data_IF_750953872261
#
_entry.id   IF_750953872261
#
_cell.length_a   1.000
_cell.length_b   1.000
_cell.length_c   1.000
_cell.angle_alpha   90.00
_cell.angle_beta   90.00
_cell.angle_gamma   90.00
#
_symmetry.space_group_name_H-M   'P 1'
#
loop_
_entity.id
_entity.type
_entity.pdbx_description
1 polymer ?
#
# COMPACT_ATOMS: atom_id res chain seq x y z
N UNK A 1 -16.38 -11.55 26.80
CA UNK A 1 -15.93 -11.46 25.81
C UNK A 1 -13.99 -11.20 26.26
N UNK A 2 -13.64 -11.82 25.66
CA UNK A 2 -12.19 -11.90 26.20
C UNK A 2 -11.04 -10.87 26.20
N UNK A 3 -10.71 -9.73 26.69
CA UNK A 3 -10.53 -8.24 26.14
C UNK A 3 -9.32 -8.44 24.80
N UNK A 4 -8.60 -9.24 25.20
CA UNK A 4 -7.78 -10.03 23.75
C UNK A 4 -8.27 -9.85 22.85
N UNK A 5 -9.19 -10.77 22.27
CA UNK A 5 -10.17 -10.87 21.59
C UNK A 5 -11.05 -9.52 20.51
N UNK A 6 -10.77 -8.42 21.76
CA UNK A 6 -11.35 -7.22 20.92
C UNK A 6 -9.96 -6.38 20.64
N UNK A 7 -9.30 -6.37 21.03
CA UNK A 7 -7.93 -5.94 20.83
C UNK A 7 -7.60 -6.26 19.19
N UNK A 8 -7.44 -7.53 19.00
CA UNK A 8 -7.66 -8.20 18.20
C UNK A 8 -7.86 -7.86 17.27
N UNK A 9 -10.18 -7.94 17.24
CA UNK A 9 -10.72 -7.25 16.42
C UNK A 9 -10.48 -5.71 15.74
N UNK A 10 -10.06 -4.78 16.46
CA UNK A 10 -9.40 -3.56 16.36
C UNK A 10 -8.37 -3.42 16.05
N UNK A 11 -7.17 -4.18 15.99
CA UNK A 11 -6.48 -4.62 14.61
C UNK A 11 -6.93 -4.87 12.78
N UNK A 12 -8.12 -5.90 13.01
CA UNK A 12 -8.25 -6.43 12.18
C UNK A 12 -8.84 -5.42 11.06
N UNK A 13 -10.28 -4.65 12.09
CA UNK A 13 -10.88 -3.51 11.41
C UNK A 13 -9.87 -1.82 11.42
N UNK A 14 -8.85 -1.55 11.52
CA UNK A 14 -7.86 -0.92 11.23
C UNK A 14 -7.17 -0.85 10.26
N UNK A 15 -6.84 -2.09 10.12
CA UNK A 15 -5.72 -2.83 8.79
C UNK A 15 -6.42 -2.41 7.47
N UNK A 16 -7.43 -2.55 7.07
CA UNK A 16 -7.86 -1.98 5.66
C UNK A 16 -7.38 -0.52 5.72
N UNK A 17 -7.60 0.27 6.35
CA UNK A 17 -7.55 1.73 5.96
C UNK A 17 -6.32 1.81 6.54
N UNK A 18 -5.42 1.28 7.30
CA UNK A 18 -4.02 1.33 7.38
C UNK A 18 -3.22 0.87 5.94
N UNK A 19 -3.75 -0.08 5.24
CA UNK A 19 -3.70 -0.71 4.24
C UNK A 19 -3.95 0.10 2.56
N UNK A 20 -5.09 0.91 2.33
CA UNK A 20 -5.42 1.81 1.87
C UNK A 20 -4.56 3.31 1.40
N UNK A 21 -4.68 3.45 3.07
CA UNK A 21 -3.25 4.67 2.86
C UNK A 21 -1.53 4.37 2.58
N UNK A 22 -1.51 2.94 2.82
CA UNK A 22 0.28 2.32 2.63
C UNK A 22 0.21 1.71 0.48
N UNK A 23 -0.86 1.76 0.26
CA UNK A 23 -1.22 0.72 -0.73
C UNK A 23 -0.47 1.49 -2.04
N UNK A 24 -1.00 3.39 -2.20
CA UNK A 24 -0.75 3.69 -3.38
C UNK A 24 0.59 4.67 -3.27
N UNK A 25 1.42 4.91 -2.14
CA UNK A 25 2.80 5.28 -2.05
C UNK A 25 3.64 3.59 -2.73
N UNK A 26 2.96 2.44 -1.75
CA UNK A 26 4.04 1.71 -1.92
C UNK A 26 3.75 1.26 -3.69
N UNK A 27 3.15 0.86 -4.12
CA UNK A 27 2.51 0.80 -5.98
C UNK A 27 3.32 1.87 -6.76
N UNK A 28 3.42 3.15 -6.05
CA UNK A 28 4.24 3.85 -7.07
C UNK A 28 5.65 3.55 -7.27
N UNK A 29 6.04 3.00 -5.54
CA UNK A 29 7.13 3.00 -5.41
C UNK A 29 8.00 1.81 -6.20
N UNK A 30 7.42 0.71 -6.51
CA UNK A 30 7.61 -0.96 -6.92
C UNK A 30 7.65 -0.22 -8.58
N UNK A 31 6.35 0.06 -8.62
CA UNK A 31 6.65 0.24 -10.78
C UNK A 31 7.43 1.81 -10.99
N UNK A 32 8.24 2.32 -9.82
CA UNK A 32 8.93 3.05 -10.42
C UNK A 32 10.34 2.70 -10.14
N UNK A 33 10.56 1.54 -9.51
CA UNK A 33 12.23 1.00 -8.78
C UNK A 33 11.62 -0.08 -9.98
N UNK A 34 11.12 -1.46 -9.65
CA UNK A 34 10.90 -2.31 -10.97
C UNK A 34 9.94 -2.78 -11.80
N UNK A 35 9.26 -1.84 -12.55
CA UNK A 35 8.45 -1.44 -13.09
C UNK A 35 7.43 -2.76 -13.04
N UNK A 36 7.42 -3.86 -12.10
CA UNK A 36 6.58 -4.23 -11.48
C UNK A 36 5.96 -4.80 -10.00
N UNK A 37 4.73 -5.13 -9.58
CA UNK A 37 4.57 -5.46 -8.64
C UNK A 37 4.46 -7.49 -8.32
N UNK A 38 5.63 -7.45 -7.55
CA UNK A 38 5.25 -9.08 -7.10
C UNK A 38 4.59 -9.45 -5.50
N UNK A 39 3.70 -10.33 -6.02
CA UNK A 39 2.64 -10.77 -4.93
C UNK A 39 3.40 -11.04 -3.68
N UNK A 40 4.53 -12.04 -3.89
CA UNK A 40 5.19 -12.35 -2.82
C UNK A 40 5.56 -11.24 -1.85
N UNK A 41 6.25 -9.79 -2.56
CA UNK A 41 6.89 -8.97 -1.87
C UNK A 41 5.61 -8.15 -1.01
N UNK A 42 4.32 -8.07 -1.89
CA UNK A 42 3.40 -7.49 -1.38
C UNK A 42 3.06 -8.37 0.00
N UNK A 43 2.88 -9.68 0.13
CA UNK A 43 2.58 -10.34 0.64
C UNK A 43 3.08 -10.35 2.18
N UNK A 44 5.01 -10.15 2.22
CA UNK A 44 5.71 -9.77 3.33
C UNK A 44 5.91 -8.64 3.43
N UNK A 45 5.52 -7.27 2.81
CA UNK A 45 5.22 -6.04 3.31
C UNK A 45 4.21 -5.90 4.40
N UNK A 46 2.99 -6.26 3.64
CA UNK A 46 1.51 -6.25 4.16
C UNK A 46 1.83 -6.91 5.18
N UNK A 47 2.05 -8.26 5.79
CA UNK A 47 2.12 -9.20 6.42
C UNK A 47 3.04 -8.68 7.52
N UNK A 48 4.05 -7.82 7.34
CA UNK A 48 4.67 -6.83 8.41
C UNK A 48 4.15 -5.81 8.80
N UNK A 49 3.44 -4.92 8.04
CA UNK A 49 2.28 -4.07 8.49
C UNK A 49 1.58 -4.08 9.48
N UNK A 50 0.74 -5.26 9.22
CA UNK A 50 -0.34 -5.86 9.69
C UNK A 50 0.17 -6.48 11.63
N UNK A 51 1.80 -7.06 11.46
CA UNK A 51 2.09 -7.67 12.37
C UNK A 51 2.36 -6.31 13.46
N UNK A 52 2.93 -5.27 12.91
CA UNK A 52 3.65 -4.00 13.45
C UNK A 52 1.92 -3.40 14.09
N UNK A 53 0.91 -3.68 13.27
CA UNK A 53 -0.26 -3.05 13.94
C UNK A 53 -0.95 -4.07 15.18
N UNK A 54 -0.75 -5.13 14.91
CA UNK A 54 -1.21 -6.57 15.97
C UNK A 54 -0.21 -6.07 16.82
N UNK A 55 1.09 -5.73 16.89
CA UNK A 55 1.82 -5.55 18.61
C UNK A 55 1.29 -4.17 19.00
N UNK A 56 1.33 -2.30 18.04
CA UNK A 56 0.62 -1.80 18.44
C UNK A 56 -0.88 -2.24 19.35
N UNK A 57 -1.73 -2.48 18.77
CA UNK A 57 -2.73 -2.84 19.59
C UNK A 57 -2.34 -3.36 20.90
N UNK A 58 -1.57 -4.87 20.66
CA UNK A 58 -1.60 -5.54 22.00
C UNK A 58 -0.74 -4.74 22.88
N UNK A 59 -0.24 -3.97 22.75
CA UNK A 59 0.87 -2.91 23.80
C UNK A 59 0.09 -2.09 24.27
N UNK A 60 -0.55 -1.34 23.54
CA UNK A 60 -1.17 0.34 24.07
C UNK A 60 -3.00 -0.29 24.65
N UNK A 61 -3.69 -0.73 23.72
CA UNK A 61 -4.96 -1.50 24.20
C UNK A 61 -4.97 -2.60 25.26
N UNK A 62 -5.60 -2.47 25.78
CA UNK A 62 -7.22 -1.19 25.99
C UNK A 62 -6.93 0.08 26.67
N UNK A 63 -7.02 1.17 26.33
CA UNK A 63 -6.90 2.51 26.98
C UNK A 63 -7.89 2.10 28.41
N UNK A 64 -7.39 2.82 29.36
CA UNK A 64 -8.49 2.85 30.38
C UNK A 64 -9.08 4.25 30.34
N UNK A 65 -10.17 4.00 30.91
CA UNK A 65 -10.90 5.56 30.71
C UNK A 65 -10.43 6.82 31.59
N UNK A 66 -10.49 7.95 30.84
CA UNK A 66 -10.11 9.00 31.46
C UNK A 66 -9.94 9.50 32.85
N UNK A 67 -10.98 9.22 33.57
CA UNK A 67 -10.91 8.95 35.36
C UNK A 67 -10.62 8.02 36.00
N UNK A 68 -9.86 6.93 35.07
CA UNK A 68 -9.22 5.85 35.83
C UNK A 68 -7.88 6.43 35.90
N UNK A 69 -7.14 6.71 34.23
CA UNK A 69 -5.77 7.41 34.04
C UNK A 69 -5.84 8.38 34.43
N UNK A 70 -6.73 9.31 35.49
CA UNK A 70 -6.78 10.97 36.23
C UNK A 70 -6.09 10.24 37.85
N UNK A 71 -6.75 8.99 37.83
CA UNK A 71 -6.13 8.47 39.38
C UNK A 71 -5.15 7.96 39.51
N UNK A 72 -4.68 7.26 38.52
CA UNK A 72 -3.10 6.70 38.84
C UNK A 72 -2.11 7.40 38.91
N UNK A 73 -1.77 7.86 40.15
CA UNK A 73 -0.61 8.95 40.72
C UNK A 73 0.27 7.88 40.90
N UNK A 74 0.65 6.50 41.32
CA UNK A 74 1.36 5.95 41.22
C UNK A 74 2.98 5.63 40.53
N UNK A 75 3.95 5.54 41.18
CA UNK A 75 5.33 5.62 40.50
C UNK A 75 5.13 5.47 38.78
N UNK A 76 5.78 6.12 38.14
CA UNK A 76 5.95 6.39 36.75
C UNK A 76 6.48 5.67 36.37
N UNK A 77 7.72 4.68 36.69
CA UNK A 77 9.16 4.43 36.41
C UNK A 77 9.46 3.66 37.30
N UNK A 78 9.45 2.35 36.67
CA UNK A 78 10.56 1.17 36.86
C UNK A 78 11.70 1.48 36.24
N UNK A 79 13.45 1.59 36.80
CA UNK A 79 14.32 1.47 36.17
C UNK A 79 15.68 0.46 36.80
N UNK A 80 15.34 -0.09 37.69
CA UNK A 80 15.92 -2.04 38.07
C UNK A 80 15.82 -2.49 36.89
N UNK A 81 17.10 -2.74 36.31
CA UNK A 81 17.22 -4.25 35.69
C UNK A 81 16.95 -5.37 36.13
N UNK A 82 16.65 -6.24 35.76
CA UNK A 82 15.78 -7.60 35.79
C UNK A 82 15.35 -8.23 37.10
N UNK A 83 14.61 -6.98 37.83
CA UNK A 83 13.22 -6.48 38.51
C UNK A 83 12.30 -7.93 38.87
N UNK A 84 12.24 -8.36 37.34
CA UNK A 84 10.87 -9.41 36.78
C UNK A 84 11.70 -10.56 37.50
N UNK A 85 12.90 -10.72 37.55
CA UNK A 85 13.35 -11.70 37.47
C UNK A 85 12.83 -12.21 39.49
N UNK A 86 13.40 -11.53 39.59
CA UNK A 86 13.47 -11.42 41.45
C UNK A 86 11.63 -11.38 42.13
N UNK A 87 10.74 -10.86 41.45
CA UNK A 87 9.46 -11.08 41.13
C UNK A 87 8.98 -12.73 40.45
N UNK A 88 9.03 -13.11 39.79
CA UNK A 88 9.23 -14.20 39.15
C UNK A 88 9.63 -15.86 40.45
N UNK A 89 10.38 -15.72 40.73
CA UNK A 89 11.45 -16.10 42.06
C UNK A 89 10.38 -15.72 43.73
N UNK A 90 9.84 -14.98 43.81
CA UNK A 90 9.05 -14.31 45.16
C UNK A 90 8.10 -15.13 44.91
N UNK A 91 7.09 -14.75 43.83
CA UNK A 91 5.55 -15.19 43.47
C UNK A 91 5.32 -16.66 42.81
N UNK A 92 6.46 -17.11 42.57
CA UNK A 92 6.40 -18.62 42.37
C UNK A 92 6.84 -19.32 43.27
N UNK A 93 7.47 -19.31 44.26
CA UNK A 93 7.54 -20.12 45.45
C UNK A 93 8.66 -21.22 44.93
N UNK A 94 9.54 -20.58 44.47
CA UNK A 94 10.39 -21.77 44.17
C UNK A 94 11.64 -22.03 44.88
N UNK A 95 11.64 -23.21 45.37
CA UNK A 95 12.66 -23.72 46.10
C UNK A 95 14.03 -24.45 45.15
N UNK A 96 14.92 -23.69 44.88
CA UNK A 96 15.92 -24.33 44.65
C UNK A 96 16.54 -25.80 43.89
N UNK A 97 16.55 -26.45 46.16
CA UNK A 97 16.50 -28.12 45.75
C UNK A 97 15.44 -28.96 45.39
N UNK A 98 14.39 -28.04 44.74
CA UNK A 98 13.28 -28.79 44.77
C UNK A 98 13.02 -29.08 43.31
N UNK A 99 13.19 -29.74 42.37
CA UNK A 99 12.88 -29.42 40.83
C UNK A 99 11.49 -29.73 40.57
N UNK A 100 10.64 -30.25 41.20
CA UNK A 100 9.25 -30.17 41.34
C UNK A 100 8.40 -28.64 41.08
N UNK A 101 9.70 -27.90 42.02
CA UNK A 101 9.15 -26.41 41.86
C UNK A 101 8.92 -25.54 41.10
N UNK A 102 9.82 -25.88 39.82
CA UNK A 102 10.43 -25.11 38.99
C UNK A 102 9.07 -25.28 37.53
N UNK A 103 8.21 -25.96 37.79
CA UNK A 103 7.21 -26.36 36.76
C UNK A 103 6.28 -24.91 37.66
N UNK A 104 6.45 -24.03 38.99
CA UNK A 104 5.35 -23.20 38.97
C UNK A 104 5.95 -22.02 38.53
N UNK A 105 7.15 -21.61 38.01
CA UNK A 105 7.76 -20.60 37.24
C UNK A 105 6.70 -20.65 36.05
N UNK A 106 6.88 -21.40 35.22
CA UNK A 106 6.17 -21.35 33.96
C UNK A 106 4.22 -21.08 33.99
N UNK A 107 3.90 -21.21 35.22
CA UNK A 107 2.61 -20.66 35.32
C UNK A 107 2.57 -19.46 35.70
N UNK A 108 3.58 -18.90 36.33
CA UNK A 108 3.77 -17.98 36.70
C UNK A 108 2.77 -16.73 36.11
N UNK A 109 1.94 -15.84 36.15
CA UNK A 109 1.62 -14.80 35.69
C UNK A 109 2.81 -13.35 35.07
N UNK A 110 3.54 -13.09 36.03
CA UNK A 110 4.87 -12.78 35.36
C UNK A 110 5.56 -12.99 34.40
N UNK A 111 6.20 -14.11 34.92
CA UNK A 111 7.06 -15.12 33.80
C UNK A 111 6.43 -15.37 32.16
N UNK A 112 5.25 -15.48 32.21
CA UNK A 112 4.36 -15.38 31.29
C UNK A 112 3.85 -14.29 30.36
N UNK A 113 3.42 -12.66 30.93
CA UNK A 113 3.69 -11.65 30.62
C UNK A 113 5.24 -11.47 29.79
N UNK A 114 6.14 -11.71 30.45
CA UNK A 114 7.56 -11.76 30.12
C UNK A 114 8.11 -12.10 28.82
N UNK A 115 7.76 -13.75 28.76
CA UNK A 115 7.79 -14.38 27.63
C UNK A 115 6.66 -14.33 26.19
N UNK A 116 5.88 -13.78 26.54
CA UNK A 116 4.24 -13.07 25.48
C UNK A 116 5.48 -12.03 24.58
N UNK A 117 5.72 -10.56 25.71
CA UNK A 117 6.38 -9.78 24.95
C UNK A 117 7.38 -10.02 24.52
N UNK A 118 8.24 -10.76 24.95
CA UNK A 118 9.55 -11.77 24.14
C UNK A 118 9.18 -12.36 22.90
N UNK A 119 8.30 -13.30 22.74
CA UNK A 119 7.90 -13.59 21.55
C UNK A 119 6.99 -12.65 20.73
N UNK A 120 6.04 -11.93 21.26
CA UNK A 120 6.15 -10.57 20.54
C UNK A 120 6.84 -9.70 19.44
N UNK A 121 7.93 -9.37 20.05
CA UNK A 121 9.15 -9.01 19.28
C UNK A 121 10.15 -9.69 18.48
N UNK A 122 10.11 -11.16 18.90
CA UNK A 122 10.61 -12.36 17.54
C UNK A 122 10.08 -11.75 16.09
N UNK A 123 9.03 -11.81 15.23
CA UNK A 123 8.87 -11.28 13.74
C UNK A 123 9.46 -10.40 13.67
N UNK A 124 9.70 -8.98 14.81
CA UNK A 124 10.34 -7.76 14.19
C UNK A 124 11.99 -8.13 13.43
N UNK A 125 12.56 -8.53 14.45
CA UNK A 125 13.67 -9.34 14.47
C UNK A 125 13.88 -9.88 13.07
N UNK A 126 13.04 -10.69 12.64
CA UNK A 126 13.14 -12.07 11.56
C UNK A 126 13.08 -10.71 10.59
N UNK A 127 12.09 -9.91 10.42
CA UNK A 127 11.93 -9.13 8.87
C UNK A 127 12.68 -8.48 8.91
N UNK A 128 13.24 -7.62 9.66
CA UNK A 128 14.92 -6.54 9.87
C UNK A 128 15.83 -7.61 9.22
N UNK A 129 16.05 -8.61 9.72
CA UNK A 129 17.25 -9.72 8.72
C UNK A 129 16.88 -10.16 7.44
N UNK A 130 15.79 -10.42 7.08
CA UNK A 130 15.15 -11.29 5.83
C UNK A 130 14.67 -10.96 5.07
N UNK A 131 14.15 -9.38 5.28
CA UNK A 131 13.35 -8.86 4.20
C UNK A 131 14.04 -6.86 4.22
N UNK A 132 14.71 -6.68 5.49
CA UNK A 132 14.74 -5.33 5.28
C UNK A 132 16.35 -5.63 5.43
N UNK A 133 17.34 -6.79 5.30
CA UNK A 133 18.90 -6.96 5.21
C UNK A 133 19.57 -5.97 6.59
N UNK A 134 18.89 -6.11 7.50
CA UNK A 134 19.60 -4.68 8.44
C UNK A 134 20.59 -6.08 9.33
N UNK A 135 21.78 -5.25 9.61
CA UNK A 135 22.89 -6.31 11.02
C UNK A 135 22.13 -6.67 11.72
N UNK A 136 23.03 -7.39 12.71
CA UNK A 136 22.70 -7.31 14.13
C UNK A 136 22.42 -6.38 14.80
N UNK A 137 23.64 -5.12 14.82
CA UNK A 137 23.81 -3.95 15.24
C UNK A 137 22.54 -2.97 14.75
N UNK A 138 22.06 -3.28 13.75
CA UNK A 138 20.40 -2.30 13.46
C UNK A 138 19.40 -2.57 14.59
N UNK A 139 19.30 -4.39 14.27
CA UNK A 139 18.35 -5.03 14.79
C UNK A 139 18.62 -4.82 15.91
N UNK A 140 19.65 -4.57 16.97
CA UNK A 140 19.34 -4.49 18.35
C UNK A 140 19.12 -2.94 18.42
N UNK A 141 19.44 -1.84 17.54
CA UNK A 141 19.00 -0.72 18.02
C UNK A 141 17.20 -0.17 17.39
N UNK A 142 16.83 -1.19 16.40
CA UNK A 142 15.62 -0.88 16.31
C UNK A 142 14.72 -1.45 16.96
N UNK A 143 15.32 -3.06 17.60
CA UNK A 143 14.30 -3.35 18.38
C UNK A 143 13.98 -2.35 19.94
N UNK A 144 15.34 -1.93 20.27
CA UNK A 144 15.28 -1.48 21.67
C UNK A 144 14.33 -0.01 21.60
N UNK A 145 14.31 0.65 19.67
CA UNK A 145 14.08 1.71 19.39
C UNK A 145 12.43 1.34 19.44
N UNK A 146 12.14 0.03 18.72
CA UNK A 146 10.65 0.22 18.82
C UNK A 146 9.92 -0.06 20.44
N UNK A 147 10.57 -0.64 21.46
CA UNK A 147 9.92 -0.78 22.38
C UNK A 147 10.17 0.45 23.48
N UNK A 148 11.39 1.36 23.14
CA UNK A 148 11.35 2.62 23.77
C UNK A 148 10.65 3.39 23.54
N UNK A 149 9.89 3.25 21.91
CA UNK A 149 8.84 3.92 21.48
C UNK A 149 7.23 3.14 22.03
N UNK A 150 7.14 2.49 22.56
CA UNK A 150 5.89 1.82 23.29
C UNK A 150 5.81 2.38 24.45
N UNK A 151 6.81 2.46 25.36
CA UNK A 151 7.32 2.67 26.59
C UNK A 151 6.78 4.35 27.29
N UNK A 152 7.38 4.81 26.41
CA UNK A 152 7.32 6.47 25.93
C UNK A 152 5.94 6.65 25.28
N UNK A 153 5.34 6.27 24.67
CA UNK A 153 3.76 5.99 24.45
C UNK A 153 2.79 6.07 26.05
N UNK A 154 3.62 4.91 26.68
CA UNK A 154 2.66 4.75 27.83
C UNK A 154 2.86 6.00 28.87
N UNK A 155 4.42 5.77 29.10
CA UNK A 155 4.41 7.12 29.85
C UNK A 155 3.68 8.38 29.55
N UNK A 156 3.98 9.00 28.71
CA UNK A 156 3.70 9.91 28.33
C UNK A 156 1.74 10.30 28.37
N UNK A 157 1.44 9.36 28.54
CA UNK A 157 -0.09 9.02 28.42
C UNK A 157 -0.72 9.50 27.15
N UNK A 158 0.29 8.77 25.64
CA UNK A 158 -0.54 8.91 24.32
C UNK A 158 0.15 10.36 23.89
N UNK A 159 1.27 10.43 24.29
CA UNK A 159 1.45 11.64 23.83
C UNK A 159 0.68 13.03 24.37
N UNK A 160 0.09 12.86 25.14
CA UNK A 160 -0.49 13.84 26.67
C UNK A 160 -1.86 13.99 25.84
N UNK A 161 -2.58 13.00 25.31
CA UNK A 161 -3.82 12.81 25.36
C UNK A 161 -4.50 12.59 26.89
N UNK A 162 -3.59 11.67 27.42
CA UNK A 162 -4.21 11.59 28.88
C UNK A 162 -3.72 12.58 29.57
N UNK A 163 -4.01 12.85 30.93
CA UNK A 163 -3.29 14.17 32.12
C UNK A 163 -2.34 13.28 32.83
N UNK A 164 -1.95 12.13 32.58
CA UNK A 164 -0.62 11.08 33.25
C UNK A 164 -0.85 10.04 32.20
N UNK A 165 -0.05 9.59 33.06
CA UNK A 165 0.74 8.14 32.68
C UNK A 165 0.11 6.72 32.86
N UNK A 166 -0.69 5.85 31.85
CA UNK A 166 -1.64 4.83 32.36
C UNK A 166 -0.77 3.65 32.47
N UNK A 167 0.34 3.53 32.48
CA UNK A 167 0.67 2.25 32.57
C UNK A 167 2.50 3.06 33.07
N UNK A 168 2.91 1.40 33.33
CA UNK A 168 4.58 1.99 34.24
C UNK A 168 5.55 1.93 33.02
N UNK A 169 6.81 2.66 33.13
CA UNK A 169 7.61 3.06 31.95
C UNK A 169 8.51 1.73 32.81
N UNK A 170 8.81 0.28 31.77
CA UNK A 170 9.33 -0.82 32.51
C UNK A 170 10.71 -0.73 31.46
N UNK A 171 12.01 -0.86 32.84
CA UNK A 171 13.50 -0.84 31.89
C UNK A 171 13.46 -2.48 31.29
N UNK A 172 12.55 -3.89 32.38
CA UNK A 172 12.59 -4.77 31.71
C UNK A 172 11.84 -5.47 30.36
N UNK A 173 10.58 -4.65 29.85
CA UNK A 173 9.68 -4.14 28.97
C UNK A 173 11.33 -3.66 28.10
N UNK A 174 11.98 -2.80 27.69
CA UNK A 174 13.03 -2.70 27.18
C UNK A 174 14.01 -3.76 26.75
N UNK A 175 14.22 -4.81 28.29
CA UNK A 175 15.22 -5.72 27.54
C UNK A 175 14.57 -6.93 27.09
N UNK A 176 13.99 -7.19 27.52
CA UNK A 176 12.60 -8.57 27.05
C UNK A 176 11.94 -8.25 25.96
N UNK A 177 11.76 -7.27 24.86
CA UNK A 177 11.42 -6.91 23.76
C UNK A 177 12.40 -7.00 22.94
N UNK A 178 13.92 -6.07 23.22
CA UNK A 178 14.92 -6.40 22.69
C UNK A 178 15.73 -7.01 22.41
N UNK A 179 15.47 -8.17 23.63
CA UNK A 179 16.19 -9.78 23.06
C UNK A 179 15.15 -10.39 22.27
N UNK A 180 13.48 -10.43 22.29
CA UNK A 180 12.98 -10.73 21.30
C UNK A 180 13.20 -10.57 19.94
N UNK A 181 13.79 -9.60 19.75
CA UNK A 181 14.14 -8.77 18.15
C UNK A 181 15.59 -9.90 17.65
N UNK A 182 16.82 -10.03 18.98
CA UNK A 182 17.56 -10.59 18.74
C UNK A 182 17.41 -11.71 18.44
N UNK A 183 16.40 -12.31 19.26
CA UNK A 183 16.01 -13.61 18.90
C UNK A 183 15.33 -14.40 17.52
N UNK A 184 14.80 -13.12 17.38
CA UNK A 184 13.95 -13.48 15.17
C UNK A 184 15.17 -12.91 14.45
N UNK A 185 16.33 -12.59 14.70
CA UNK A 185 17.44 -12.44 14.12
C UNK A 185 17.98 -13.41 13.92
N UNK A 186 18.06 -14.35 15.20
CA UNK A 186 18.96 -15.22 15.21
C UNK A 186 18.41 -16.25 14.35
N UNK A 187 16.89 -16.65 14.63
CA UNK A 187 15.97 -17.81 14.26
C UNK A 187 15.48 -17.74 12.66
N UNK A 188 15.63 -16.86 12.31
CA UNK A 188 15.35 -16.41 10.64
C UNK A 188 16.76 -16.67 9.74
N UNK A 189 17.68 -17.06 10.55
CA UNK A 189 18.83 -17.09 9.87
C UNK A 189 18.85 -18.31 8.96
N UNK A 190 18.74 -19.74 10.02
CA UNK A 190 18.44 -21.19 9.20
C UNK A 190 17.51 -21.13 7.74
N UNK A 191 15.87 -20.39 8.65
CA UNK A 191 15.22 -20.56 7.62
C UNK A 191 15.36 -19.54 6.26
N UNK A 192 16.41 -18.56 6.15
CA UNK A 192 17.23 -17.83 4.89
C UNK A 192 17.50 -19.17 4.03
N UNK A 193 17.51 -19.69 4.25
CA UNK A 193 18.07 -21.29 3.41
C UNK A 193 16.89 -21.84 2.35
N UNK A 194 15.86 -21.86 2.96
CA UNK A 194 14.70 -22.06 2.68
C UNK A 194 13.91 -20.81 1.66
N UNK A 195 13.69 -19.98 2.22
CA UNK A 195 13.10 -18.92 2.04
C UNK A 195 13.80 -18.17 0.14
N UNK A 196 13.20 -17.14 -0.55
CA UNK A 196 13.93 -16.95 -1.77
C UNK A 196 13.94 -15.56 -1.23
N UNK A 197 15.83 -15.31 -1.39
CA UNK A 197 16.37 -14.28 -0.86
C UNK A 197 15.67 -12.97 -1.06
N UNK A 198 16.18 -11.18 -1.02
CA UNK A 198 15.74 -10.40 -1.32
C UNK A 198 16.14 -10.16 -2.50
N UNK A 199 16.98 -10.55 -2.94
CA UNK A 199 17.43 -10.55 -4.16
C UNK A 199 17.03 -10.57 -5.74
N UNK A 200 17.15 -12.19 -5.23
CA UNK A 200 15.90 -12.79 -6.59
C UNK A 200 14.75 -12.61 -6.30
N UNK A 201 14.41 -11.90 -5.29
CA UNK A 201 12.64 -11.35 -4.80
C UNK A 201 12.75 -10.05 -6.07
N UNK A 202 14.22 -8.99 -6.71
CA UNK A 202 14.01 -8.21 -6.91
C UNK A 202 14.51 -7.97 -8.14
N UNK A 203 15.54 -9.25 -8.33
CA UNK A 203 15.32 -9.85 -10.16
C UNK A 203 14.44 -10.06 -10.63
N UNK A 204 13.69 -10.87 -10.02
CA UNK A 204 12.05 -11.65 -10.53
C UNK A 204 11.19 -10.32 -11.02
N UNK A 205 11.31 -9.46 -9.86
CA UNK A 205 10.74 -8.18 -10.22
C UNK A 205 11.71 -7.54 -11.24
N UNK A 206 12.24 -6.96 -11.71
CA UNK A 206 13.06 -6.58 -12.87
C UNK A 206 12.89 -7.03 -13.96
N UNK A 207 12.77 -8.40 -14.09
CA UNK A 207 12.30 -9.33 -15.35
C UNK A 207 10.96 -9.24 -15.65
N UNK A 208 10.38 -8.95 -14.57
CA UNK A 208 8.79 -8.59 -14.90
C UNK A 208 8.68 -7.10 -15.41
N UNK A 209 9.29 -6.12 -14.53
CA UNK A 209 9.35 -4.66 -14.77
C UNK A 209 9.39 -4.78 -16.38
N UNK A 210 10.53 -5.48 -17.33
CA UNK A 210 10.90 -5.70 -19.13
C UNK A 210 9.86 -5.16 -19.73
N UNK A 211 8.80 -6.09 -19.36
CA UNK A 211 7.47 -6.43 -19.89
C UNK A 211 6.10 -5.01 -19.57
N UNK A 212 5.48 -4.55 -20.36
CA UNK A 212 4.41 -3.83 -19.88
C UNK A 212 2.82 -4.59 -19.32
N UNK A 213 2.48 -4.85 -18.09
CA UNK A 213 1.41 -5.49 -17.82
C UNK A 213 0.34 -4.34 -18.35
N UNK A 214 -1.20 -5.11 -18.61
CA UNK A 214 -2.34 -3.90 -18.19
C UNK A 214 -2.52 -3.01 -16.95
N UNK A 215 -2.31 -3.68 -15.74
CA UNK A 215 -2.28 -3.35 -14.75
C UNK A 215 -1.23 -1.70 -14.82
N UNK A 216 0.20 -2.39 -15.27
CA UNK A 216 0.59 -0.91 -15.19
C UNK A 216 0.41 0.41 -15.65
N UNK A 217 -0.38 -0.10 -17.49
CA UNK A 217 -0.98 0.80 -17.84
C UNK A 217 -2.18 1.26 -17.22
N UNK A 218 -2.58 0.75 -16.60
CA UNK A 218 -4.11 1.48 -15.50
C UNK A 218 -3.22 2.34 -14.63
N UNK A 219 -2.27 1.82 -13.77
CA UNK A 219 -1.92 2.68 -12.67
C UNK A 219 -1.45 3.92 -13.30
N UNK A 220 -0.51 3.58 -14.78
CA UNK A 220 -0.30 4.98 -15.03
C UNK A 220 -0.99 6.24 -15.39
N UNK A 221 -2.49 5.22 -15.82
CA UNK A 221 -3.63 6.40 -16.32
C UNK A 221 -4.32 6.61 -15.39
N UNK A 222 -4.65 6.30 -13.90
CA UNK A 222 -5.16 6.60 -12.71
C UNK A 222 -3.94 7.87 -12.87
N UNK A 223 -2.57 7.75 -12.09
CA UNK A 223 -2.03 9.01 -11.64
C UNK A 223 -1.94 9.97 -12.78
N UNK A 224 -2.02 9.93 -14.35
CA UNK A 224 -2.46 10.88 -15.43
C UNK A 224 -3.71 11.70 -15.07
N UNK A 225 -4.64 11.33 -14.69
CA UNK A 225 -6.17 11.29 -15.04
C UNK A 225 -6.26 12.00 -13.57
N UNK A 226 -5.57 11.69 -12.23
CA UNK A 226 -5.68 12.59 -10.81
C UNK A 226 -4.96 13.56 -10.84
N UNK A 227 -3.70 13.50 -11.91
CA UNK A 227 -3.04 14.58 -11.87
C UNK A 227 -3.68 15.94 -12.82
N UNK A 228 -4.37 15.38 -13.80
CA UNK A 228 -5.42 16.07 -14.63
C UNK A 228 -6.49 17.14 -13.68
N UNK A 229 -6.71 15.89 -13.07
CA UNK A 229 -8.59 16.33 -11.95
C UNK A 229 -8.17 17.65 -11.20
N UNK A 230 -6.75 17.38 -10.53
CA UNK A 230 -6.49 18.50 -9.53
C UNK A 230 -5.74 20.08 -10.78
N UNK A 231 -5.42 19.90 -11.84
CA UNK A 231 -5.09 21.07 -12.62
C UNK A 231 -6.49 21.51 -13.32
N UNK A 232 -7.34 20.90 -13.49
CA UNK A 232 -8.30 21.31 -14.00
C UNK A 232 -9.42 21.67 -13.00
N UNK A 233 -9.29 21.41 -11.35
CA UNK A 233 -10.04 22.19 -10.51
C UNK A 233 -9.69 23.04 -10.17
N UNK A 234 -7.88 23.35 -9.97
CA UNK A 234 -7.00 25.02 -9.79
C UNK A 234 -7.41 25.59 -10.66
N UNK A 235 -7.60 25.24 -12.24
CA UNK A 235 -7.39 26.23 -13.59
C UNK A 235 -9.39 26.54 -13.41
N UNK A 236 -10.11 25.90 -13.36
CA UNK A 236 -11.70 26.64 -13.49
C UNK A 236 -12.32 28.30 -12.96
N UNK A 237 -11.21 28.63 -11.96
CA UNK A 237 -11.41 29.93 -11.94
C UNK A 237 -10.91 31.02 -13.20
N UNK A 238 -9.78 30.17 -13.61
CA UNK A 238 -9.31 31.18 -14.58
C UNK A 238 -9.88 30.82 -16.11
N UNK A 239 -10.45 29.47 -16.03
CA UNK A 239 -10.99 28.89 -17.28
C UNK A 239 -12.43 29.60 -17.17
N UNK A 240 -13.22 29.74 -16.34
CA UNK A 240 -14.69 30.35 -16.08
C UNK A 240 -14.18 32.10 -16.80
N UNK A 241 -13.71 32.22 -16.06
CA UNK A 241 -13.07 33.96 -16.54
C UNK A 241 -13.16 33.76 -17.93
N UNK A 242 -12.51 33.16 -19.07
CA UNK A 242 -12.31 33.53 -20.32
C UNK A 242 -13.70 32.39 -21.05
N UNK A 243 -14.77 31.91 -20.39
CA UNK A 243 -15.61 31.26 -21.05
C UNK A 243 -15.84 29.86 -21.84
N UNK A 244 -14.12 29.45 -21.04
CA UNK A 244 -13.84 27.94 -21.42
C UNK A 244 -14.94 26.89 -20.99
N UNK A 245 -15.98 26.48 -21.86
CA UNK A 245 -16.73 25.39 -20.95
C UNK A 245 -16.58 23.91 -20.92
N UNK A 246 -14.78 23.33 -22.34
CA UNK A 246 -14.62 22.52 -22.13
C UNK A 246 -13.10 22.42 -21.55
N UNK A 247 -12.91 22.69 -20.45
CA UNK A 247 -12.08 23.00 -19.75
C UNK A 247 -11.46 21.38 -18.96
N UNK A 248 -12.02 20.24 -18.98
CA UNK A 248 -11.29 19.20 -18.50
C UNK A 248 -10.59 18.65 -20.34
N UNK A 249 -11.31 18.28 -21.56
CA UNK A 249 -10.77 18.15 -22.75
C UNK A 249 -9.62 18.70 -23.10
N UNK A 250 -9.64 19.84 -22.81
CA UNK A 250 -8.51 20.75 -22.92
C UNK A 250 -7.36 20.38 -22.81
N UNK A 251 -7.53 21.16 -21.53
CA UNK A 251 -6.34 20.25 -20.23
C UNK A 251 -5.75 18.88 -20.84
N UNK A 252 -6.64 17.89 -20.24
CA UNK A 252 -6.11 16.66 -20.70
C UNK A 252 -5.27 16.26 -22.37
N UNK A 253 -5.95 16.68 -23.46
CA UNK A 253 -5.43 16.64 -24.62
C UNK A 253 -4.23 17.70 -24.87
N UNK A 254 -4.00 18.79 -24.09
CA UNK A 254 -2.61 19.82 -23.82
C UNK A 254 -1.54 18.73 -22.90
N UNK A 255 -2.19 18.20 -22.22
CA UNK A 255 -1.30 17.65 -21.02
C UNK A 255 -0.82 16.38 -21.53
N UNK A 256 -1.54 15.18 -22.44
CA UNK A 256 -0.94 13.94 -22.87
C UNK A 256 -0.66 14.69 -24.65
N UNK A 257 -0.46 15.51 -25.19
CA UNK A 257 0.21 15.84 -26.26
C UNK A 257 1.63 16.95 -25.83
N UNK A 258 1.74 17.57 -24.96
CA UNK A 258 2.31 18.74 -24.90
C UNK A 258 3.64 18.06 -24.27
N UNK A 259 2.95 17.30 -22.45
CA UNK A 259 4.30 16.87 -21.99
C UNK A 259 5.25 15.99 -21.90
N UNK A 260 4.64 14.80 -22.75
CA UNK A 260 5.66 14.23 -23.51
C UNK A 260 6.88 14.11 -24.44
N UNK A 261 6.63 15.48 -24.78
CA UNK A 261 7.25 15.89 -25.96
C UNK A 261 8.66 16.91 -25.00
N UNK A 262 7.98 17.48 -23.63
CA UNK A 262 9.11 18.14 -22.90
C UNK A 262 9.83 16.75 -22.40
N UNK A 263 9.47 15.85 -21.63
CA UNK A 263 9.91 14.59 -21.08
C UNK A 263 9.92 13.57 -21.58
N UNK A 264 10.81 13.80 -23.17
CA UNK A 264 11.04 12.68 -23.76
C UNK A 264 10.49 11.31 -23.81
N UNK A 265 8.96 11.45 -23.58
CA UNK A 265 8.07 10.19 -24.13
C UNK A 265 6.99 10.22 -22.79
N UNK A 266 7.38 10.66 -21.86
CA UNK A 266 7.06 10.41 -20.34
C UNK A 266 5.77 11.36 -19.97
N UNK A 267 4.77 10.97 -19.14
CA UNK A 267 3.57 11.74 -18.46
C UNK A 267 3.71 11.11 -17.01
N UNK A 268 3.32 12.20 -16.46
CA UNK A 268 4.06 11.73 -14.78
C UNK A 268 3.07 10.46 -14.71
N UNK A 269 2.49 10.16 -15.03
CA UNK A 269 2.10 8.24 -14.55
C UNK A 269 2.87 7.46 -15.19
N UNK A 270 3.47 7.80 -16.65
CA UNK A 270 4.30 7.24 -16.92
C UNK A 270 5.88 7.28 -16.29
N UNK A 271 6.34 8.65 -15.65
CA UNK A 271 7.25 8.75 -14.97
C UNK A 271 7.15 7.76 -13.69
N UNK A 272 6.23 8.02 -12.64
CA UNK A 272 6.15 6.73 -11.57
C UNK A 272 6.07 5.39 -12.01
N UNK A 273 5.31 4.91 -13.00
CA UNK A 273 5.71 3.75 -13.59
C UNK A 273 6.58 3.66 -14.22
N UNK A 274 7.86 4.24 -14.62
CA UNK A 274 9.29 4.14 -15.28
C UNK A 274 8.77 3.63 -16.67
N UNK A 275 8.09 4.21 -17.48
CA UNK A 275 7.70 3.81 -18.69
C UNK A 275 7.69 4.88 -19.71
N UNK A 276 7.61 4.48 -20.83
CA UNK A 276 7.71 6.00 -22.16
C UNK A 276 7.09 5.35 -23.37
N UNK A 277 6.66 6.58 -23.94
CA UNK A 277 6.11 6.37 -25.17
C UNK A 277 7.01 6.83 -26.54
N UNK A 278 7.10 5.50 -27.01
CA UNK A 278 8.31 5.73 -28.07
C UNK A 278 7.70 5.47 -29.61
N UNK A 279 8.52 5.82 -30.55
CA UNK A 279 8.16 5.47 -32.28
C UNK A 279 7.97 4.05 -32.00
N UNK A 280 7.54 3.30 -33.04
CA UNK A 280 7.23 2.40 -33.78
C UNK A 280 8.78 2.02 -34.25
N UNK A 281 9.18 3.16 -35.12
CA UNK A 281 10.48 3.40 -35.67
C UNK A 281 11.69 3.49 -34.94
N UNK A 282 11.83 3.78 -33.81
CA UNK A 282 12.64 3.81 -32.63
C UNK A 282 12.79 5.76 -32.37
N UNK A 283 12.90 6.45 -31.49
CA UNK A 283 13.62 7.30 -31.54
C UNK A 283 12.24 7.73 -30.51
N UNK A 284 11.84 9.44 -30.13
CA UNK A 284 10.98 10.03 -29.64
C UNK A 284 9.79 10.57 -31.10
N UNK A 285 8.66 10.23 -30.54
CA UNK A 285 7.51 10.68 -31.17
C UNK A 285 7.34 11.98 -31.56
N UNK A 286 7.16 12.45 -32.87
CA UNK A 286 6.39 14.09 -32.56
C UNK A 286 5.08 14.61 -31.81
N UNK A 287 4.86 16.16 -31.88
CA UNK A 287 3.71 16.31 -31.48
C UNK A 287 2.16 15.70 -31.65
N UNK A 288 2.16 15.09 -33.16
CA UNK A 288 1.12 14.87 -34.36
C UNK A 288 0.92 13.70 -33.72
N UNK A 289 2.10 12.67 -33.48
CA UNK A 289 2.03 11.19 -32.94
C UNK A 289 1.30 11.14 -31.77
N UNK A 290 1.79 12.25 -30.75
CA UNK A 290 1.12 12.02 -29.30
C UNK A 290 -0.67 12.51 -29.12
N UNK A 291 -0.54 13.66 -30.01
CA UNK A 291 -2.24 13.86 -30.23
C UNK A 291 -2.71 13.24 -30.83
N UNK A 292 -2.56 12.31 -32.03
CA UNK A 292 -3.14 11.09 -32.47
C UNK A 292 -3.80 10.02 -31.36
N UNK A 293 -2.43 10.10 -30.99
CA UNK A 293 -2.46 8.87 -29.96
C UNK A 293 -3.47 9.20 -28.61
N UNK A 294 -3.80 10.10 -28.33
CA UNK A 294 -4.61 10.57 -27.37
C UNK A 294 -6.00 11.00 -28.07
N UNK A 295 -5.72 11.50 -28.45
CA UNK A 295 -7.24 11.89 -29.83
C UNK A 295 -7.86 10.74 -29.76
N UNK A 296 -7.54 9.61 -30.34
CA UNK A 296 -7.76 8.19 -31.07
C UNK A 296 -8.50 7.35 -29.29
N UNK A 297 -6.99 7.10 -28.69
CA UNK A 297 -7.89 7.05 -27.40
C UNK A 297 -9.36 7.16 -26.29
N UNK A 298 -8.68 8.95 -26.42
CA UNK A 298 -9.80 9.39 -26.03
C UNK A 298 -11.46 9.78 -26.34
N UNK A 299 -11.32 9.73 -27.95
CA UNK A 299 -12.41 9.46 -29.04
C UNK A 299 -13.01 8.54 -28.41
N UNK A 300 -12.12 7.19 -28.79
CA UNK A 300 -12.93 5.82 -29.34
C UNK A 300 -13.47 5.60 -27.60
N UNK A 301 -12.59 5.30 -26.58
CA UNK A 301 -13.25 5.15 -25.39
C UNK A 301 -13.73 5.73 -24.65
N UNK A 302 -14.02 7.16 -24.99
CA UNK A 302 -14.74 7.82 -24.02
C UNK A 302 -16.16 8.91 -24.53
N UNK A 303 -15.63 9.14 -25.71
CA UNK A 303 -16.63 9.92 -26.05
C UNK A 303 -17.30 9.02 -27.51
N UNK A 304 -17.06 8.29 -28.22
CA UNK A 304 -17.63 7.47 -28.98
C UNK A 304 -18.82 7.17 -28.47
N UNK A 305 -18.78 6.23 -27.46
CA UNK A 305 -20.35 6.02 -26.79
C UNK A 305 -21.23 7.03 -25.92
N UNK A 306 -20.53 7.96 -25.58
CA UNK A 306 -21.68 9.42 -25.26
C UNK A 306 -22.36 9.81 -26.24
N UNK A 307 -21.88 9.98 -27.64
CA UNK A 307 -22.01 10.66 -28.63
C UNK A 307 -23.11 9.84 -29.75
N UNK A 308 -22.86 8.35 -29.40
CA UNK A 308 -23.84 7.84 -30.08
C UNK A 308 -25.19 7.26 -28.87
N UNK A 309 -25.11 7.09 -27.52
CA UNK A 309 -26.36 7.20 -26.74
C UNK A 309 -27.38 8.53 -27.41
N UNK A 310 -26.38 10.10 -27.05
CA UNK A 310 -27.08 10.92 -27.29
C UNK A 310 -27.90 10.96 -28.57
N UNK A 311 -26.84 10.23 -29.64
CA UNK A 311 -27.55 10.39 -31.36
C UNK A 311 -28.93 9.25 -31.02
N UNK A 312 -29.14 8.38 -30.43
CA UNK A 312 -30.19 7.28 -30.14
C UNK A 312 -31.19 8.26 -29.76
N UNK A 313 -30.71 8.76 -28.22
CA UNK A 313 -31.80 9.56 -27.47
C UNK A 313 -32.52 10.36 -28.26
N UNK A 314 -31.88 11.52 -28.91
CA UNK A 314 -32.55 12.67 -30.21
C UNK A 314 -33.34 12.16 -30.81
N UNK A 315 -33.04 10.34 -31.57
CA UNK A 315 -33.66 9.83 -32.51
C UNK A 315 -34.97 8.98 -32.22
N UNK A 316 -35.32 8.89 -30.84
CA UNK A 316 -36.10 8.14 -30.17
C UNK A 316 -36.83 9.67 -29.54
N UNK A 317 -36.46 10.50 -29.22
CA UNK A 317 -37.36 11.35 -28.97
C UNK A 317 -38.26 12.02 -30.41
N UNK A 318 -37.72 12.17 -31.81
CA UNK A 318 -38.11 12.82 -32.77
C UNK A 318 -39.10 11.67 -33.46
N UNK A 319 -39.07 10.49 -32.89
CA UNK A 319 -39.95 8.90 -33.49
C UNK A 319 -40.89 8.79 -32.63
N UNK A 320 -41.48 9.01 -31.50
CA UNK A 320 -42.28 9.09 -30.44
C UNK A 320 -43.43 8.49 -31.03
N UNK A 321 -43.63 7.12 -31.17
CA UNK A 321 -44.65 6.00 -31.55
C UNK A 321 -44.64 4.85 -30.18
N UNK A 322 -45.26 4.97 -29.42
CA UNK A 322 -45.10 3.76 -28.11
C UNK A 322 -45.29 2.68 -28.28
N UNK A 323 -45.47 1.98 -29.92
CA UNK A 323 -44.87 0.51 -30.45
C UNK A 323 -43.81 0.74 -31.20
N UNK A 324 -43.01 1.49 -30.81
CA UNK A 324 -41.68 1.80 -31.04
C UNK A 324 -40.64 1.23 -29.98
N UNK A 325 -40.86 2.14 -28.76
CA UNK A 325 -40.23 2.12 -27.82
C UNK A 325 -39.23 0.30 -27.14
N UNK A 326 -39.86 -0.90 -27.64
CA UNK A 326 -39.06 -1.67 -27.61
C UNK A 326 -38.13 -2.00 -28.52
N UNK A 327 -38.03 -1.12 -29.51
CA UNK A 327 -37.85 -1.40 -30.87
C UNK A 327 -36.21 -0.67 -30.60
N UNK A 328 -36.73 0.31 -29.68
CA UNK A 328 -34.95 1.47 -29.82
C UNK A 328 -34.29 1.17 -28.38
N UNK A 329 -34.96 0.45 -27.33
CA UNK A 329 -34.46 -0.23 -26.16
C UNK A 329 -33.29 -1.65 -27.09
N UNK A 330 -34.17 -2.15 -27.85
CA UNK A 330 -33.31 -3.63 -28.29
C UNK A 330 -32.30 -2.70 -28.99
N UNK A 331 -32.07 -2.05 -29.99
CA UNK A 331 -30.79 -0.98 -30.88
C UNK A 331 -30.14 -0.57 -29.10
N UNK A 332 -30.36 0.21 -28.43
CA UNK A 332 -29.52 0.72 -27.12
C UNK A 332 -28.83 -0.74 -26.31
N UNK A 333 -29.58 -1.67 -26.15
CA UNK A 333 -28.78 -2.69 -25.88
C UNK A 333 -27.81 -3.44 -26.35
N UNK A 334 -28.04 -3.59 -28.04
CA UNK A 334 -27.02 -3.80 -29.09
C UNK A 334 -25.44 -3.47 -29.16
N UNK A 335 -26.26 -2.01 -29.04
CA UNK A 335 -24.82 -1.13 -29.19
C UNK A 335 -24.23 -0.81 -27.92
N UNK A 336 -25.18 -0.99 -26.68
CA UNK A 336 -23.79 -1.11 -25.27
C UNK A 336 -23.31 -2.84 -25.22
N UNK A 337 -23.56 -3.86 -25.59
CA UNK A 337 -23.33 -5.49 -26.19
C UNK A 337 -22.00 -5.52 -26.90
N UNK A 338 -22.22 -4.42 -27.76
CA UNK A 338 -20.95 -4.53 -29.40
C UNK A 338 -20.07 -3.54 -28.62
N UNK A 339 -19.97 -2.22 -27.63
CA UNK A 339 -19.05 -1.67 -26.79
C UNK A 339 -18.14 -2.57 -26.01
N UNK A 340 -19.32 -2.96 -25.60
CA UNK A 340 -18.48 -3.91 -23.95
C UNK A 340 -17.94 -4.89 -24.76
N UNK A 341 -18.11 -5.33 -25.83
CA UNK A 341 -17.36 -6.89 -26.66
C UNK A 341 -15.82 -6.10 -27.10
N UNK A 342 -15.97 -5.21 -27.52
CA UNK A 342 -14.81 -4.18 -27.88
C UNK A 342 -13.91 -3.90 -26.66
N UNK A 343 -14.38 -3.24 -25.70
CA UNK A 343 -13.94 -3.44 -24.54
C UNK A 343 -13.00 -4.67 -23.90
N UNK A 344 -13.88 -5.83 -23.88
CA UNK A 344 -12.75 -7.11 -23.54
C UNK A 344 -12.12 -7.36 -24.41
N UNK A 345 -12.39 -7.55 -25.96
CA UNK A 345 -11.36 -7.65 -26.83
C UNK A 345 -10.01 -6.64 -27.06
N UNK A 346 -9.80 -5.58 -26.29
CA UNK A 346 -9.01 -4.24 -26.66
C UNK A 346 -8.21 -4.69 -25.02
N UNK A 347 -8.83 -5.04 -23.66
CA UNK A 347 -8.65 -5.34 -22.75
C UNK A 347 -7.82 -6.56 -22.62
N UNK A 348 -8.51 -7.78 -23.28
CA UNK A 348 -7.66 -8.83 -23.41
C UNK A 348 -5.98 -9.05 -24.70
N UNK A 349 -6.50 -7.59 -25.33
CA UNK A 349 -5.68 -7.56 -26.57
C UNK A 349 -4.25 -6.48 -25.15
N UNK A 350 -4.64 -5.84 -24.68
CA UNK A 350 -3.76 -5.46 -23.89
C UNK A 350 -3.22 -6.08 -22.87
N UNK A 351 -3.95 -7.22 -22.30
CA UNK A 351 -3.12 -8.29 -21.47
C UNK A 351 -2.36 -9.29 -21.92
N UNK A 352 -2.78 -9.33 -23.44
CA UNK A 352 -1.82 -10.12 -24.04
C UNK A 352 -0.29 -9.48 -24.63
N UNK A 353 -0.08 -8.39 -24.34
CA UNK A 353 1.12 -7.27 -24.39
C UNK A 353 1.42 -6.83 -26.20
N UNK A 354 0.19 -7.29 -27.04
CA UNK A 354 -0.39 -6.80 -28.36
C UNK A 354 -1.32 -5.28 -28.32
N UNK A 355 0.02 -4.52 -29.64
CA UNK A 355 -0.52 -3.19 -29.96
C UNK A 355 -1.90 -2.85 -30.04
N UNK A 356 -2.40 -1.79 -29.72
CA UNK A 356 -3.82 -1.50 -29.52
C UNK A 356 -3.77 -0.33 -31.01
N UNK A 357 -4.81 -0.46 -30.65
CA UNK A 357 -5.35 0.46 -32.43
C UNK A 357 -5.06 2.12 -32.55
N UNK A 358 -5.03 2.54 -31.52
CA UNK A 358 -4.87 4.08 -31.17
C UNK A 358 -3.09 3.97 -31.41
N UNK A 359 -2.24 3.40 -30.53
CA UNK A 359 -0.49 2.95 -30.83
C UNK A 359 -0.42 2.38 -32.51
N UNK A 360 -1.40 1.78 -32.91
CA UNK A 360 -1.25 0.95 -34.86
C UNK A 360 -1.21 2.31 -34.99
N UNK A 361 -2.49 2.98 -35.20
CA UNK A 361 -2.78 4.28 -36.16
C UNK A 361 -1.26 5.47 -35.90
N UNK A 362 -0.96 5.58 -34.83
CA UNK A 362 -0.13 6.96 -34.21
C UNK A 362 1.22 6.72 -34.46
N UNK A 363 1.91 5.34 -35.16
CA UNK A 363 2.99 4.66 -34.74
C UNK A 363 3.75 4.86 -33.16
N UNK A 364 3.06 4.33 -32.36
CA UNK A 364 4.24 5.04 -31.25
C UNK A 364 3.87 3.49 -30.00
N UNK A 365 4.43 3.35 -29.48
CA UNK A 365 4.21 1.79 -28.78
C UNK A 365 4.48 2.47 -27.01
N UNK A 366 4.29 1.63 -26.15
CA UNK A 366 5.25 2.03 -24.32
C UNK A 366 6.20 1.35 -24.35
N UNK A 367 7.39 1.57 -23.65
CA UNK A 367 8.51 1.03 -23.56
C UNK A 367 8.80 1.10 -22.01
N UNK A 368 9.47 0.29 -21.43
CA UNK A 368 9.49 0.09 -19.92
C UNK A 368 11.06 0.95 -19.80
N UNK A 369 11.38 2.00 -19.24
CA UNK A 369 12.09 2.49 -19.20
C UNK A 369 13.14 2.01 -17.76
N UNK A 370 12.32 0.91 -16.63
CA UNK A 370 13.52 0.34 -15.76
C UNK A 370 14.97 0.08 -16.28
N UNK A 371 16.43 0.65 -15.35
CA UNK A 371 17.34 -0.10 -15.90
C UNK A 371 17.59 -1.21 -15.17
N UNK A 372 18.33 -2.17 -15.05
CA UNK A 372 18.62 -2.98 -14.31
C UNK A 372 20.69 -2.64 -13.80
N UNK A 373 20.28 -2.19 -12.61
CA UNK A 373 21.06 -1.91 -11.84
C UNK A 373 22.10 -2.77 -11.70
#
# INVERSE_FOLDING_TARGET
MNQYLIVSFQAVVLFPIVVAVFTLPYIAYNYHKYGSILSLKVLIVYSFIFYLLCMYCLVILPLPSPEKAATLHSHKMQLEPFLFIKDIIKKAHVIPSEPKTWLTIVLNKAFLVNILNLFLAVPFGMYLRYYFKKSFSHTFILSLLLSLFFEITQLTGLYFIYSGSYRLFDVDDLIVNTLGGILGYAIVGPLMIILPSRDELDEVSYKRGMEISLFRRVVSFFFDMAFISIITILSRPLMHQFHILRAFEIVTLSYFSVLPILTKGSTLGNFITSTAIVSTKGGHPKFFAYFLRYFLFFGVYFYLPIYIRQALEKFILINTDASKDMGYATIELLVALLYFLFLLLTTIKAALHRSLFYERWSRTKIESTVQVQ
#
